data_IF_956700977434
#
_entry.id   IF_956700977434
#
_cell.length_a   1.000
_cell.length_b   1.000
_cell.length_c   1.000
_cell.angle_alpha   90.00
_cell.angle_beta   90.00
_cell.angle_gamma   90.00
#
_symmetry.space_group_name_H-M   'P 1'
#
loop_
_entity.id
_entity.type
_entity.pdbx_description
1 polymer ?
#
# COMPACT_ATOMS: atom_id res chain seq x y z
N UNK A 1 -26.96 -7.79 -5.40
CA UNK A 1 -25.18 -7.33 -5.59
C UNK A 1 -25.17 -6.23 -4.24
N UNK A 2 -24.22 -6.84 -3.26
CA UNK A 2 -23.82 -5.66 -2.53
C UNK A 2 -23.08 -5.25 -2.67
N UNK A 3 -22.77 -3.75 -2.55
CA UNK A 3 -21.19 -2.86 -2.20
C UNK A 3 -21.29 -2.29 -1.17
N UNK A 4 -20.39 -2.33 -0.92
CA UNK A 4 -19.53 -1.42 0.55
C UNK A 4 -18.09 -0.59 0.07
N UNK A 5 -18.39 0.47 0.54
CA UNK A 5 -17.22 1.10 0.20
C UNK A 5 -17.40 2.58 1.12
N UNK A 6 -16.52 2.91 1.46
CA UNK A 6 -16.56 4.27 1.96
C UNK A 6 -16.07 5.81 1.18
N UNK A 7 -17.10 6.22 0.53
CA UNK A 7 -16.58 7.34 -0.78
C UNK A 7 -15.84 8.86 -0.14
N UNK A 8 -15.74 8.67 1.09
CA UNK A 8 -14.81 9.83 2.03
C UNK A 8 -13.33 9.42 1.78
N UNK A 9 -12.86 7.88 1.33
CA UNK A 9 -11.69 7.47 1.27
C UNK A 9 -11.23 7.93 -0.12
N UNK A 10 -10.14 7.52 -0.78
CA UNK A 10 -9.47 7.77 -2.11
C UNK A 10 -10.03 7.03 -3.28
N UNK A 11 -10.43 8.30 -4.28
CA UNK A 11 -11.13 7.94 -5.36
C UNK A 11 -10.85 6.66 -6.41
N UNK A 12 -11.17 6.29 -7.22
CA UNK A 12 -10.82 5.56 -8.28
C UNK A 12 -8.94 6.07 -9.12
N UNK A 13 -7.81 5.67 -9.05
CA UNK A 13 -6.41 5.84 -9.65
C UNK A 13 -6.97 6.06 -10.57
N UNK A 14 -7.90 5.89 -11.83
CA UNK A 14 -7.92 6.13 -13.31
C UNK A 14 -9.67 5.76 -13.43
N UNK A 15 -9.93 6.63 -14.41
CA UNK A 15 -11.50 6.52 -14.75
C UNK A 15 -12.50 7.36 -13.79
N UNK A 16 -13.66 7.24 -14.00
CA UNK A 16 -14.75 8.20 -13.42
C UNK A 16 -15.41 7.69 -12.04
N UNK A 17 -15.31 8.28 -10.55
CA UNK A 17 -16.27 7.48 -9.52
C UNK A 17 -17.11 7.48 -9.97
N UNK A 18 -18.29 6.06 -9.22
CA UNK A 18 -19.38 6.07 -9.09
C UNK A 18 -20.07 6.86 -9.16
N UNK A 19 -19.86 7.83 -8.42
CA UNK A 19 -20.60 8.80 -7.97
C UNK A 19 -20.71 10.05 -8.17
N UNK A 20 -19.91 9.98 -9.10
CA UNK A 20 -19.39 11.50 -10.21
C UNK A 20 -20.74 12.34 -10.43
N UNK A 21 -21.20 13.58 -10.40
CA UNK A 21 -21.88 14.31 -10.77
C UNK A 21 -21.94 14.66 -12.49
N UNK A 22 -22.34 13.58 -13.39
CA UNK A 22 -22.31 13.83 -14.37
C UNK A 22 -23.80 12.76 -15.23
N UNK A 23 -24.63 13.63 -15.68
CA UNK A 23 -25.90 13.23 -16.04
C UNK A 23 -26.22 12.37 -15.76
N UNK A 24 -27.77 12.73 -14.78
CA UNK A 24 -28.62 11.65 -14.82
C UNK A 24 -29.45 10.32 -15.34
N UNK A 25 -28.79 9.98 -16.54
CA UNK A 25 -29.39 8.98 -16.93
C UNK A 25 -28.18 7.72 -17.13
N UNK A 26 -27.33 7.86 -16.91
CA UNK A 26 -26.51 6.58 -16.75
C UNK A 26 -25.31 5.81 -15.43
N UNK A 27 -26.01 6.66 -13.99
CA UNK A 27 -25.25 6.64 -12.92
C UNK A 27 -25.95 5.12 -12.31
N UNK A 28 -24.97 4.03 -12.39
CA UNK A 28 -25.10 2.79 -11.43
C UNK A 28 -25.53 3.04 -10.20
N UNK A 29 -25.11 4.43 -9.35
CA UNK A 29 -25.29 4.64 -8.05
C UNK A 29 -26.92 4.82 -8.17
N UNK A 30 -28.09 5.36 -9.20
CA UNK A 30 -29.11 5.13 -8.87
C UNK A 30 -29.82 4.00 -8.84
N UNK A 31 -29.30 3.11 -8.96
CA UNK A 31 -30.10 1.28 -9.17
C UNK A 31 -29.97 1.01 -7.79
N UNK A 32 -29.31 1.37 -6.65
CA UNK A 32 -29.17 0.59 -5.65
C UNK A 32 -30.53 1.56 -4.38
N UNK A 33 -31.57 0.56 -4.44
CA UNK A 33 -32.94 1.07 -3.49
C UNK A 33 -32.30 0.84 -1.88
N UNK A 34 -31.56 0.55 -1.94
CA UNK A 34 -31.34 0.30 -0.23
C UNK A 34 -29.60 0.67 -0.02
N UNK A 35 -29.41 1.69 1.25
CA UNK A 35 -27.89 2.28 1.49
C UNK A 35 -28.56 2.13 2.83
N UNK A 36 -27.23 1.48 3.46
CA UNK A 36 -27.28 1.45 4.48
C UNK A 36 -25.56 2.06 5.20
N UNK A 37 -25.54 3.22 6.18
CA UNK A 37 -24.13 3.51 6.90
C UNK A 37 -24.15 3.33 8.06
N UNK A 38 -23.18 2.30 7.93
CA UNK A 38 -22.40 2.11 9.76
C UNK A 38 -22.00 3.42 10.13
N UNK A 39 -22.24 3.89 11.56
CA UNK A 39 -21.68 4.90 12.40
C UNK A 39 -21.03 4.80 13.33
N UNK A 40 -20.93 3.51 13.97
CA UNK A 40 -19.67 3.05 15.00
C UNK A 40 -18.58 3.17 14.36
N UNK A 41 -17.46 3.26 14.90
CA UNK A 41 -16.48 2.96 14.51
C UNK A 41 -16.28 1.96 15.16
N UNK A 42 -15.67 0.66 14.33
CA UNK A 42 -14.56 -0.38 15.55
C UNK A 42 -13.25 -0.87 15.28
N UNK A 43 -12.66 0.35 14.44
CA UNK A 43 -11.30 0.43 14.33
C UNK A 43 -10.60 1.09 15.90
N UNK A 44 -10.94 2.37 16.28
CA UNK A 44 -10.06 3.11 17.40
C UNK A 44 -11.34 2.88 18.31
N UNK A 45 -11.16 1.52 18.99
CA UNK A 45 -12.54 1.25 19.96
C UNK A 45 -11.93 1.93 21.56
N UNK A 46 -10.62 2.14 21.32
CA UNK A 46 -9.46 2.72 23.03
C UNK A 46 -10.35 4.00 23.35
N UNK A 47 -10.30 4.33 24.51
CA UNK A 47 -11.44 5.36 24.57
C UNK A 47 -10.40 6.19 25.65
N UNK A 48 -9.24 6.32 25.18
CA UNK A 48 -8.49 7.54 25.84
C UNK A 48 -8.75 8.95 25.66
N UNK A 49 -8.63 9.95 26.30
CA UNK A 49 -9.04 11.26 25.73
C UNK A 49 -8.24 11.67 24.26
N UNK A 50 -7.27 11.01 24.49
CA UNK A 50 -6.29 11.29 23.09
C UNK A 50 -6.82 10.57 21.82
N UNK A 51 -7.31 9.25 22.07
CA UNK A 51 -8.35 8.38 21.12
C UNK A 51 -9.12 9.09 20.96
N UNK A 52 -10.22 9.98 21.34
CA UNK A 52 -10.86 10.78 21.30
C UNK A 52 -10.86 11.77 20.38
N UNK A 53 -9.64 12.54 20.67
CA UNK A 53 -9.08 13.51 19.93
C UNK A 53 -9.27 13.08 18.49
N UNK A 54 -8.12 12.23 18.37
CA UNK A 54 -8.12 11.30 17.35
C UNK A 54 -9.31 10.87 16.32
N UNK A 55 -10.25 10.20 17.04
CA UNK A 55 -11.42 9.97 16.36
C UNK A 55 -12.14 11.12 15.42
N UNK A 56 -12.47 12.69 16.10
CA UNK A 56 -13.15 13.82 16.21
C UNK A 56 -12.15 14.46 15.46
N UNK A 57 -10.90 14.30 15.33
CA UNK A 57 -10.13 15.04 14.01
C UNK A 57 -10.08 14.02 12.82
N UNK A 58 -10.42 12.71 12.72
CA UNK A 58 -10.62 12.01 11.69
C UNK A 58 -12.04 12.04 10.83
N UNK A 59 -13.17 11.80 12.05
CA UNK A 59 -13.98 12.47 11.40
C UNK A 59 -14.49 13.97 10.91
N UNK A 60 -13.97 15.00 10.86
CA UNK A 60 -13.95 16.17 10.54
C UNK A 60 -12.89 15.77 9.36
N UNK A 61 -11.65 15.21 9.05
CA UNK A 61 -10.91 15.37 8.17
C UNK A 61 -11.63 14.54 6.59
N UNK A 62 -12.48 13.45 7.39
CA UNK A 62 -13.04 13.30 6.06
C UNK A 62 -14.22 13.74 5.64
N UNK A 63 -14.31 14.96 5.81
CA UNK A 63 -14.91 16.28 4.63
C UNK A 63 -14.39 17.46 5.00
N UNK A 64 -13.06 17.29 5.23
CA UNK A 64 -11.92 18.35 4.82
C UNK A 64 -12.01 19.55 5.80
N UNK A 65 -12.83 18.90 6.65
CA UNK A 65 -13.47 19.85 8.46
C UNK A 65 -12.00 20.21 9.15
N UNK A 66 -11.60 20.08 9.15
CA UNK A 66 -10.69 19.90 10.29
C UNK A 66 -10.71 21.24 11.11
N UNK A 67 -11.12 21.44 12.27
CA UNK A 67 -10.83 22.46 13.40
C UNK A 67 -9.61 22.92 13.85
N UNK A 68 -8.97 24.29 14.34
CA UNK A 68 -7.84 24.03 14.81
C UNK A 68 -7.76 23.15 15.90
N UNK A 69 -8.79 23.05 17.06
CA UNK A 69 -8.21 21.96 17.73
C UNK A 69 -7.72 20.69 17.60
N UNK A 70 -8.19 20.30 16.26
CA UNK A 70 -8.05 18.80 15.67
C UNK A 70 -6.19 19.26 15.07
N UNK A 71 -5.83 20.49 14.31
CA UNK A 71 -4.58 20.46 13.92
C UNK A 71 -3.92 20.52 15.16
N UNK A 72 -4.05 21.51 16.35
CA UNK A 72 -3.28 21.61 17.54
C UNK A 72 -2.95 19.87 18.09
N UNK A 73 -4.20 18.87 17.92
CA UNK A 73 -3.85 17.23 18.10
C UNK A 73 -2.97 17.02 17.39
N UNK A 74 -2.79 17.21 15.97
CA UNK A 74 -2.39 16.24 15.12
C UNK A 74 -0.86 16.59 15.08
N UNK A 75 -0.78 18.31 15.48
CA UNK A 75 0.86 18.48 15.77
C UNK A 75 1.41 18.04 16.52
N UNK A 76 0.48 17.65 17.37
CA UNK A 76 1.52 17.01 18.90
C UNK A 76 1.90 15.67 18.18
N UNK A 77 1.26 14.67 17.19
CA UNK A 77 1.73 13.57 17.17
C UNK A 77 2.87 13.61 15.89
N UNK A 78 3.06 14.82 15.66
CA UNK A 78 4.25 15.20 14.97
C UNK A 78 5.57 14.42 15.82
N UNK A 79 6.73 13.90 15.03
CA UNK A 79 8.02 13.27 15.24
C UNK A 79 8.67 14.73 15.81
N UNK A 80 9.74 14.26 17.11
CA UNK A 80 10.14 15.82 17.17
C UNK A 80 11.15 15.51 18.44
N UNK A 81 11.73 16.60 19.24
CA UNK A 81 12.89 16.19 20.20
C UNK A 81 12.45 16.74 21.25
N UNK A 82 10.98 17.10 21.39
CA UNK A 82 10.60 18.01 22.75
C UNK A 82 10.20 16.56 23.38
N UNK A 83 10.34 16.50 24.75
CA UNK A 83 9.80 15.56 25.51
C UNK A 83 8.49 14.72 25.22
N UNK A 84 7.28 15.77 24.99
CA UNK A 84 6.25 14.95 24.95
C UNK A 84 5.71 14.57 23.47
N UNK A 85 6.78 14.92 22.52
CA UNK A 85 6.75 14.10 20.94
C UNK A 85 7.05 13.45 21.07
N UNK A 86 6.18 12.11 19.91
CA UNK A 86 6.38 10.75 19.94
C UNK A 86 8.25 10.65 19.04
N UNK A 87 8.95 9.77 19.23
CA UNK A 87 10.37 9.84 19.14
C UNK A 87 10.11 8.03 17.87
N UNK A 88 10.87 8.63 16.70
CA UNK A 88 10.98 7.60 15.75
C UNK A 88 12.17 6.75 16.05
N UNK A 89 12.84 7.55 17.32
CA UNK A 89 13.84 6.27 17.77
C UNK A 89 13.55 5.16 18.77
N UNK A 90 12.22 5.20 18.97
CA UNK A 90 12.12 3.70 19.80
C UNK A 90 11.81 2.74 19.21
N UNK A 91 12.20 1.22 19.67
CA UNK A 91 12.06 0.32 18.74
C UNK A 91 10.71 -0.12 17.98
N UNK A 92 9.12 0.24 18.79
CA UNK A 92 8.01 0.47 18.08
C UNK A 92 8.07 1.11 16.52
N UNK A 93 8.50 2.19 16.26
CA UNK A 93 8.84 2.78 15.32
C UNK A 93 10.13 2.74 14.35
N UNK A 94 10.71 1.85 14.32
CA UNK A 94 11.84 1.71 13.58
C UNK A 94 11.25 0.49 12.37
N UNK A 95 11.65 1.39 11.49
CA UNK A 95 11.39 0.45 9.86
C UNK A 95 12.62 0.33 9.16
N UNK A 96 12.19 -0.92 8.15
CA UNK A 96 13.30 -1.15 7.48
C UNK A 96 14.38 -2.60 7.37
N UNK A 97 14.82 -3.10 6.33
CA UNK A 97 15.28 -4.24 6.00
C UNK A 97 17.04 -4.25 6.54
N UNK A 98 17.37 -3.79 6.88
CA UNK A 98 18.64 -3.51 7.22
C UNK A 98 18.86 -3.44 8.88
N UNK A 99 17.34 -2.48 9.25
CA UNK A 99 17.61 -2.49 10.45
C UNK A 99 16.69 -3.29 11.35
N UNK A 100 15.57 -4.35 11.02
CA UNK A 100 14.91 -5.25 10.93
C UNK A 100 16.03 -6.58 11.00
N UNK A 101 17.04 -6.69 10.75
CA UNK A 101 18.61 -7.53 10.39
C UNK A 101 18.79 -7.11 11.43
N UNK A 102 19.91 -6.23 12.04
CA UNK A 102 20.49 -5.61 12.79
C UNK A 102 19.56 -5.67 14.24
N UNK A 103 18.06 -5.07 14.62
CA UNK A 103 17.32 -5.46 15.54
C UNK A 103 17.82 -6.99 16.06
N UNK A 104 17.57 -8.25 15.04
CA UNK A 104 17.12 -9.69 15.65
C UNK A 104 18.31 -10.11 15.35
N UNK A 105 19.43 -9.54 15.24
CA UNK A 105 21.17 -9.50 15.20
C UNK A 105 21.14 -11.47 14.06
N UNK A 106 20.60 -10.58 12.83
CA UNK A 106 20.78 -11.45 11.77
C UNK A 106 21.07 -11.13 10.93
N UNK A 107 22.16 -11.34 9.69
CA UNK A 107 22.37 -11.46 8.75
C UNK A 107 21.54 -11.30 7.20
N UNK A 108 21.81 -10.26 6.40
CA UNK A 108 20.84 -9.62 5.61
C UNK A 108 21.29 -10.54 4.65
N UNK A 109 20.31 -11.11 3.67
CA UNK A 109 20.70 -11.87 2.30
C UNK A 109 20.26 -11.19 1.24
N UNK A 110 21.47 -11.24 0.13
CA UNK A 110 20.36 -10.39 -0.53
C UNK A 110 20.04 -11.34 -1.94
N UNK A 111 19.17 -11.37 -2.70
CA UNK A 111 18.96 -12.56 -3.49
C UNK A 111 18.30 -11.51 -4.97
N UNK A 112 18.98 -11.73 -5.75
CA UNK A 112 19.22 -11.24 -7.56
C UNK A 112 18.55 -11.68 -8.13
N UNK A 113 17.55 -11.14 -9.14
CA UNK A 113 17.23 -11.19 -10.22
C UNK A 113 17.89 -11.88 -11.15
N UNK A 114 16.49 -12.92 -12.31
CA UNK A 114 17.36 -13.18 -13.62
C UNK A 114 16.58 -12.35 -14.48
N UNK A 115 16.85 -11.38 -15.27
CA UNK A 115 16.72 -10.59 -15.81
C UNK A 115 17.08 -10.67 -17.55
N UNK A 116 15.96 -10.84 -18.75
CA UNK A 116 16.47 -10.97 -19.80
C UNK A 116 15.86 -9.87 -20.41
N UNK A 117 16.08 -9.01 -21.49
CA UNK A 117 15.74 -8.68 -22.31
C UNK A 117 15.25 -8.61 -23.11
N UNK A 118 13.48 -8.29 -23.19
CA UNK A 118 12.61 -8.36 -23.77
C UNK A 118 12.35 -7.74 -25.22
N UNK A 119 12.02 -8.03 -25.95
CA UNK A 119 12.07 -7.53 -27.81
C UNK A 119 10.57 -7.45 -27.76
N UNK A 120 9.40 -6.78 -26.86
CA UNK A 120 8.47 -6.41 -27.08
C UNK A 120 8.45 -5.23 -26.98
N UNK A 121 8.15 -4.56 -28.19
CA UNK A 121 8.26 -2.59 -28.61
C UNK A 121 7.08 -2.76 -27.13
N UNK A 122 7.43 -1.69 -26.78
CA UNK A 122 6.71 -0.52 -25.49
C UNK A 122 5.83 0.33 -26.62
N UNK A 123 4.65 0.35 -26.33
CA UNK A 123 3.62 0.75 -26.83
C UNK A 123 3.84 2.46 -27.68
N UNK A 124 4.47 2.75 -28.58
CA UNK A 124 5.12 4.02 -29.05
C UNK A 124 4.43 5.34 -29.08
N UNK A 125 3.30 5.07 -28.91
CA UNK A 125 2.04 6.17 -29.40
C UNK A 125 1.83 6.54 -27.46
N UNK A 126 2.78 6.41 -26.42
CA UNK A 126 2.57 6.80 -24.99
C UNK A 126 3.99 7.28 -24.41
N UNK A 127 4.66 7.29 -25.11
CA UNK A 127 5.82 7.40 -24.16
C UNK A 127 6.95 7.78 -25.45
N UNK A 128 7.93 8.75 -25.37
CA UNK A 128 9.03 9.39 -26.32
C UNK A 128 10.45 9.06 -25.87
N UNK A 129 11.15 7.83 -26.79
CA UNK A 129 12.60 7.63 -26.05
C UNK A 129 12.52 6.31 -25.31
N UNK A 130 12.39 5.27 -26.53
CA UNK A 130 12.66 3.95 -25.79
C UNK A 130 14.29 3.40 -26.50
N UNK A 131 14.89 3.35 -25.45
CA UNK A 131 16.36 2.83 -25.97
C UNK A 131 16.15 1.13 -26.15
N UNK A 132 15.57 0.70 -26.31
CA UNK A 132 15.41 -0.99 -27.09
C UNK A 132 15.72 -0.99 -28.15
N UNK A 133 15.93 -0.04 -28.93
CA UNK A 133 16.78 -0.25 -30.41
C UNK A 133 18.47 -0.32 -30.03
N UNK A 134 18.98 0.28 -28.83
CA UNK A 134 20.10 0.75 -28.95
C UNK A 134 20.79 -0.79 -27.69
N UNK A 135 20.13 -1.03 -26.69
CA UNK A 135 20.00 -2.32 -25.97
C UNK A 135 19.88 -3.72 -26.88
N UNK A 136 20.58 -4.34 -27.24
CA UNK A 136 20.47 -6.13 -27.28
C UNK A 136 20.95 -7.13 -26.89
N UNK A 137 21.69 -6.69 -25.58
CA UNK A 137 22.09 -7.70 -24.69
C UNK A 137 22.30 -7.36 -23.56
N UNK A 138 21.59 -8.41 -22.44
CA UNK A 138 21.57 -7.65 -21.16
C UNK A 138 23.38 -7.54 -20.55
N UNK A 139 24.52 -6.88 -20.05
CA UNK A 139 25.45 -6.48 -19.68
C UNK A 139 25.51 -6.57 -18.11
N UNK A 140 26.85 -7.12 -17.60
CA UNK A 140 26.51 -7.00 -16.33
C UNK A 140 26.42 -5.57 -15.76
N UNK A 141 26.88 -4.34 -16.05
CA UNK A 141 26.39 -3.36 -16.07
C UNK A 141 25.11 -2.74 -15.85
N UNK A 142 24.29 -2.95 -17.47
CA UNK A 142 22.78 -2.71 -17.14
C UNK A 142 22.36 -3.81 -15.54
N UNK A 143 22.22 -4.65 -15.59
CA UNK A 143 22.16 -5.98 -14.84
C UNK A 143 22.60 -5.16 -13.45
N UNK A 144 23.38 -5.02 -12.64
CA UNK A 144 24.11 -4.09 -11.63
C UNK A 144 22.78 -2.66 -11.27
N UNK A 145 22.60 -2.19 -12.04
CA UNK A 145 21.64 -1.01 -12.33
C UNK A 145 20.35 -1.55 -12.28
N UNK A 146 19.67 -2.76 -12.64
CA UNK A 146 18.56 -2.93 -12.50
C UNK A 146 18.32 -3.65 -11.24
N UNK A 147 19.24 -4.19 -10.55
CA UNK A 147 19.01 -4.78 -9.06
C UNK A 147 18.85 -3.78 -8.44
N UNK A 148 20.04 -2.72 -8.67
CA UNK A 148 19.81 -1.52 -7.59
C UNK A 148 18.77 -0.88 -7.44
N UNK A 149 18.23 -1.06 -8.75
CA UNK A 149 16.50 0.08 -9.00
C UNK A 149 15.62 -0.15 -7.88
N UNK A 150 15.33 0.77 -7.36
CA UNK A 150 14.18 0.63 -6.28
C UNK A 150 13.03 -0.07 -7.15
N UNK A 151 11.97 -1.05 -6.13
CA UNK A 151 10.66 -1.26 -7.10
C UNK A 151 9.96 -0.56 -7.60
N UNK A 152 9.69 0.72 -7.17
CA UNK A 152 8.53 1.94 -7.69
C UNK A 152 9.38 2.23 -9.12
N UNK A 153 10.42 2.03 -9.31
CA UNK A 153 11.22 2.26 -10.88
C UNK A 153 10.33 1.36 -11.93
N UNK A 154 10.23 0.44 -11.17
CA UNK A 154 9.00 -0.87 -12.47
C UNK A 154 7.46 -0.63 -11.92
N UNK A 155 6.95 -0.55 -13.43
CA UNK A 155 5.43 -0.87 -13.43
C UNK A 155 4.61 -1.78 -12.72
N UNK A 156 5.68 -3.37 -12.50
CA UNK A 156 4.73 -4.29 -11.28
C UNK A 156 5.52 -4.27 -10.58
N UNK A 157 5.86 -2.95 -9.78
CA UNK A 157 6.48 -3.14 -8.49
C UNK A 157 7.33 -4.52 -8.20
N UNK A 158 7.89 -5.23 -8.92
CA UNK A 158 9.00 -6.74 -8.41
C UNK A 158 10.74 -5.82 -8.67
N UNK A 159 11.05 -6.09 -7.26
CA UNK A 159 12.30 -5.77 -7.08
C UNK A 159 13.05 -6.44 -8.20
N UNK A 160 14.12 -6.02 -8.70
CA UNK A 160 15.67 -7.18 -9.30
C UNK A 160 16.28 -7.07 -7.85
N UNK A 161 16.68 -6.93 -6.53
CA UNK A 161 16.93 -7.81 -5.48
C UNK A 161 16.19 -7.69 -4.57
N UNK A 162 16.11 -8.68 -3.87
CA UNK A 162 15.22 -9.00 -2.71
C UNK A 162 16.76 -8.91 -1.39
N UNK A 163 16.44 -8.50 -0.69
CA UNK A 163 17.06 -8.54 0.82
C UNK A 163 15.94 -8.77 2.12
N UNK A 164 16.51 -10.29 2.43
CA UNK A 164 15.50 -11.06 3.60
C UNK A 164 16.59 -11.62 4.52
N UNK A 165 15.57 -11.67 5.70
CA UNK A 165 16.02 -12.58 7.00
C UNK A 165 15.54 -12.85 7.61
N UNK A 166 15.41 -14.14 8.14
CA UNK A 166 13.99 -15.27 8.79
C UNK A 166 13.57 -13.97 9.58
N UNK A 167 11.85 -14.19 9.63
CA UNK A 167 11.24 -13.06 10.31
C UNK A 167 10.77 -12.22 9.82
N UNK A 168 11.36 -11.50 8.51
CA UNK A 168 10.86 -10.52 7.72
C UNK A 168 9.51 -10.10 7.47
N UNK A 169 8.41 -8.87 7.74
CA UNK A 169 6.98 -8.88 7.19
C UNK A 169 7.62 -8.75 5.64
N UNK A 170 6.38 -9.15 4.83
CA UNK A 170 6.94 -9.05 3.67
C UNK A 170 5.25 -9.15 2.89
N UNK A 171 4.75 -8.84 1.65
CA UNK A 171 3.52 -9.01 0.89
C UNK A 171 3.56 -9.40 0.08
N UNK A 172 2.56 -10.14 -0.39
CA UNK A 172 2.42 -10.96 -1.91
C UNK A 172 2.11 -10.08 -2.88
N UNK A 173 1.97 -9.89 -3.98
CA UNK A 173 2.15 -9.17 -5.21
C UNK A 173 1.49 -10.28 -5.56
N UNK A 174 1.23 -11.50 -6.14
CA UNK A 174 0.64 -11.86 -7.19
C UNK A 174 -0.34 -12.87 -6.20
N UNK A 175 -1.79 -13.15 -6.86
CA UNK A 175 -2.57 -13.91 -7.15
C UNK A 175 -2.11 -15.53 -7.27
N UNK A 176 -1.74 -16.23 -6.54
CA UNK A 176 -1.14 -17.53 -6.92
C UNK A 176 -1.94 -18.90 -6.42
N UNK A 177 -2.29 -18.44 -5.21
CA UNK A 177 -3.85 -19.77 -5.28
C UNK A 177 -4.47 -19.13 -4.18
N UNK A 178 -5.67 -18.67 -4.55
CA UNK A 178 -6.95 -18.13 -4.04
C UNK A 178 -7.41 -18.60 -3.14
N UNK A 179 -7.79 -20.09 -3.00
CA UNK A 179 -7.83 -21.55 -2.11
C UNK A 179 -6.99 -21.74 -1.35
N UNK A 180 -6.12 -21.30 -1.44
CA UNK A 180 -4.74 -21.20 -0.37
C UNK A 180 -4.46 -19.81 0.17
N UNK A 181 -5.12 -18.85 0.16
CA UNK A 181 -5.51 -17.38 0.59
C UNK A 181 -4.33 -16.50 -0.01
N UNK A 182 -3.26 -17.16 -0.84
CA UNK A 182 -2.30 -16.69 -1.65
C UNK A 182 -2.32 -15.25 -2.80
N UNK A 183 -2.88 -14.64 -2.30
CA UNK A 183 -3.29 -13.38 -2.78
C UNK A 183 -2.88 -12.25 -2.16
N UNK A 184 -3.13 -10.90 -3.78
CA UNK A 184 -2.35 -10.18 -3.81
C UNK A 184 -2.69 -9.08 -2.68
N UNK A 185 -1.83 -8.38 -1.89
CA UNK A 185 -1.88 -7.73 -0.56
C UNK A 185 -1.65 -8.61 0.70
N UNK A 186 -2.03 -9.92 0.74
CA UNK A 186 -1.83 -10.75 1.83
C UNK A 186 -0.50 -10.32 2.38
N UNK A 187 -0.61 -10.44 4.42
CA UNK A 187 0.52 -9.71 4.85
C UNK A 187 1.20 -11.56 5.09
N UNK A 188 2.45 -11.47 4.85
CA UNK A 188 3.32 -12.64 5.52
C UNK A 188 4.79 -12.63 6.05
N UNK A 189 5.03 -13.31 7.16
CA UNK A 189 6.40 -13.84 7.39
C UNK A 189 7.06 -14.79 6.77
N UNK A 190 8.23 -14.42 6.67
CA UNK A 190 9.55 -15.07 6.21
C UNK A 190 10.19 -16.30 6.68
N UNK A 191 9.60 -17.48 7.09
CA UNK A 191 10.35 -18.79 7.59
C UNK A 191 10.99 -19.66 6.84
N UNK A 192 11.80 -19.37 5.67
CA UNK A 192 13.20 -19.72 4.72
C UNK A 192 12.67 -19.74 3.52
N UNK A 193 14.27 -20.44 3.07
CA UNK A 193 13.78 -20.45 1.22
C UNK A 193 14.90 -21.10 1.02
N UNK A 194 15.04 -21.57 -0.18
CA UNK A 194 15.74 -22.29 -1.45
C UNK A 194 16.52 -21.12 -2.23
N UNK A 195 17.35 -20.68 -2.07
CA UNK A 195 18.10 -20.66 -2.82
C UNK A 195 19.38 -20.79 -3.29
N UNK A 196 19.39 -21.48 -5.39
CA UNK A 196 20.72 -22.01 -5.36
C UNK A 196 21.49 -20.68 -5.75
N UNK A 197 22.63 -21.08 -6.68
CA UNK A 197 23.78 -20.61 -7.51
C UNK A 197 23.04 -19.82 -8.36
N UNK A 198 22.85 -18.48 -9.15
CA UNK A 198 22.47 -18.30 -10.05
C UNK A 198 22.96 -18.22 -11.47
N UNK A 199 23.24 -18.15 -12.37
CA UNK A 199 24.04 -18.50 -13.61
C UNK A 199 25.10 -17.50 -13.96
N UNK A 200 25.28 -16.18 -13.08
CA UNK A 200 25.97 -15.07 -12.67
C UNK A 200 27.19 -15.31 -11.47
N UNK A 201 27.03 -16.70 -10.80
CA UNK A 201 27.42 -16.48 -9.28
C UNK A 201 26.81 -15.40 -7.94
N UNK A 202 25.16 -14.90 -8.79
CA UNK A 202 24.61 -14.16 -7.27
C UNK A 202 23.84 -15.41 -6.87
N UNK A 203 23.26 -15.18 -5.84
CA UNK A 203 22.24 -16.16 -4.85
C UNK A 203 20.47 -15.27 -5.84
N UNK A 204 20.28 -16.73 -6.14
CA UNK A 204 18.38 -16.40 -6.83
C UNK A 204 17.96 -17.33 -5.78
N UNK A 205 16.53 -16.50 -5.88
CA UNK A 205 15.38 -16.82 -4.90
C UNK A 205 14.58 -17.97 -5.82
N UNK A 206 14.55 -19.24 -5.25
CA UNK A 206 13.91 -20.33 -5.99
C UNK A 206 12.61 -20.14 -5.43
N UNK A 207 12.64 -20.47 -4.44
CA UNK A 207 11.14 -20.68 -3.64
C UNK A 207 11.74 -20.04 -1.98
N UNK A 208 10.33 -19.22 -1.82
CA UNK A 208 10.37 -18.55 -0.17
C UNK A 208 9.26 -19.17 0.35
N UNK A 209 9.34 -19.88 1.42
CA UNK A 209 8.38 -19.83 2.56
C UNK A 209 7.81 -18.56 3.19
N UNK A 210 6.34 -18.55 3.60
CA UNK A 210 5.93 -17.32 4.09
C UNK A 210 5.10 -17.80 5.10
N UNK A 211 4.82 -17.27 6.14
CA UNK A 211 3.60 -18.04 7.22
C UNK A 211 2.86 -16.49 6.88
N UNK A 212 1.44 -16.85 6.23
CA UNK A 212 0.50 -15.84 6.17
C UNK A 212 0.29 -15.44 7.80
N UNK A 213 -0.08 -14.00 7.94
CA UNK A 213 -1.11 -13.84 8.91
C UNK A 213 -2.36 -13.46 8.54
N UNK A 214 -2.76 -13.88 9.74
CA UNK A 214 -4.21 -13.86 9.81
C UNK A 214 -5.18 -13.99 8.57
N UNK A 215 -5.21 -15.38 7.87
CA UNK A 215 -5.41 -16.18 6.85
C UNK A 215 -6.73 -16.19 7.05
N UNK A 216 -7.91 -15.74 6.00
CA UNK A 216 -9.47 -16.43 6.00
C UNK A 216 -9.53 -17.37 6.73
N UNK A 217 -8.78 -18.48 6.26
CA UNK A 217 -8.74 -19.84 7.10
C UNK A 217 -7.54 -19.85 7.52
N UNK A 218 -7.40 -21.47 8.31
CA UNK A 218 -5.63 -22.12 8.21
C UNK A 218 -5.72 -22.84 7.03
N UNK A 219 -4.44 -23.09 6.98
CA UNK A 219 -4.29 -23.63 5.69
C UNK A 219 -2.95 -24.46 6.31
N UNK A 220 -2.67 -25.81 5.94
CA UNK A 220 -2.15 -26.53 6.39
C UNK A 220 -1.60 -27.46 4.98
N UNK A 221 -0.43 -27.25 4.28
CA UNK A 221 -0.08 -28.06 3.46
C UNK A 221 0.91 -29.12 4.06
N UNK A 222 1.09 -30.34 3.23
CA UNK A 222 1.52 -31.58 3.72
C UNK A 222 2.93 -31.18 3.91
N UNK A 223 3.89 -31.38 4.70
CA UNK A 223 4.98 -31.04 5.53
C UNK A 223 5.83 -29.61 5.77
N UNK A 224 4.70 -28.41 5.45
CA UNK A 224 4.81 -27.48 6.13
C UNK A 224 4.02 -27.06 7.30
N UNK A 225 4.54 -26.51 8.04
CA UNK A 225 3.81 -25.61 9.90
C UNK A 225 2.59 -24.80 8.84
N UNK A 226 1.75 -25.07 10.01
CA UNK A 226 0.31 -24.01 9.89
C UNK A 226 0.91 -22.68 9.00
N UNK A 227 0.00 -22.66 8.31
CA UNK A 227 -0.44 -21.14 7.28
C UNK A 227 0.69 -20.91 6.81
N UNK A 228 1.87 -21.78 6.36
CA UNK A 228 3.20 -21.80 5.73
C UNK A 228 3.25 -21.94 4.19
N UNK A 229 3.28 -20.91 2.87
CA UNK A 229 3.48 -21.36 1.88
C UNK A 229 4.38 -21.07 1.05
N UNK A 230 4.95 -22.02 0.22
CA UNK A 230 5.83 -22.01 -0.76
C UNK A 230 5.40 -20.58 -1.62
N UNK A 231 6.13 -19.86 -2.12
CA UNK A 231 6.75 -18.76 -2.98
C UNK A 231 7.07 -19.09 -3.83
N UNK A 232 7.44 -19.39 -5.33
CA UNK A 232 8.21 -19.68 -6.33
C UNK A 232 8.79 -18.88 -7.50
N UNK A 233 9.59 -18.65 -7.97
CA UNK A 233 10.10 -17.71 -9.00
C UNK A 233 9.18 -17.72 -10.14
N UNK A 234 8.77 -16.77 -10.34
CA UNK A 234 7.89 -16.94 -11.53
C UNK A 234 8.68 -15.26 -12.79
N UNK A 235 8.85 -15.55 -14.15
CA UNK A 235 8.48 -15.05 -15.33
C UNK A 235 7.81 -14.45 -15.53
N UNK A 236 8.00 -12.82 -14.97
CA UNK A 236 7.17 -11.66 -15.71
C UNK A 236 7.67 -10.42 -16.27
N UNK A 237 6.75 -9.70 -17.45
CA UNK A 237 7.08 -8.83 -18.27
C UNK A 237 7.43 -7.64 -17.97
N UNK A 238 8.31 -6.60 -17.35
CA UNK A 238 8.48 -5.63 -16.48
C UNK A 238 8.87 -4.42 -17.70
N UNK A 239 8.45 -3.28 -17.17
CA UNK A 239 8.67 -2.30 -18.02
C UNK A 239 9.67 -1.17 -16.72
N UNK A 240 11.25 -1.14 -16.96
CA UNK A 240 12.10 -0.04 -16.03
C UNK A 240 12.17 1.05 -16.35
N UNK A 241 12.19 1.89 -15.56
CA UNK A 241 12.42 3.19 -15.64
C UNK A 241 13.87 3.69 -15.19
N UNK A 242 14.81 3.93 -16.44
CA UNK A 242 16.32 3.70 -15.59
C UNK A 242 16.83 5.35 -15.61
N UNK A 243 16.87 5.32 -14.74
CA UNK A 243 17.58 6.85 -14.42
C UNK A 243 19.11 6.81 -15.02
N UNK A 244 19.40 7.49 -16.55
CA UNK A 244 20.88 7.09 -16.71
C UNK A 244 21.17 8.66 -16.48
N UNK A 245 22.68 8.68 -15.78
CA UNK A 245 23.47 10.06 -15.70
C UNK A 245 24.16 10.68 -16.64
N UNK A 246 24.66 9.62 -17.62
CA UNK A 246 24.64 9.92 -19.27
C UNK A 246 23.61 9.58 -20.40
N UNK A 247 23.99 10.80 -20.57
CA UNK A 247 23.28 11.44 -22.23
C UNK A 247 21.82 10.35 -22.53
N UNK A 248 20.81 11.24 -22.65
CA UNK A 248 19.15 11.13 -23.23
C UNK A 248 17.87 11.16 -22.25
N UNK A 249 17.48 12.09 -21.62
CA UNK A 249 15.85 12.32 -21.02
C UNK A 249 15.72 11.24 -20.14
N UNK A 250 15.26 12.26 -19.11
CA UNK A 250 14.71 11.33 -17.44
C UNK A 250 13.91 10.65 -17.67
N UNK A 251 13.26 10.05 -18.74
CA UNK A 251 12.60 9.06 -19.33
C UNK A 251 12.38 7.63 -19.82
N UNK A 252 14.12 7.48 -19.83
CA UNK A 252 14.34 6.34 -20.66
C UNK A 252 13.62 4.55 -19.75
N UNK A 253 12.42 4.03 -20.92
CA UNK A 253 11.61 2.99 -20.56
C UNK A 253 12.41 1.54 -21.64
N UNK A 254 13.29 0.38 -20.33
CA UNK A 254 13.41 -0.63 -20.39
C UNK A 254 12.67 -2.01 -20.39
N UNK A 255 12.30 -2.50 -21.44
CA UNK A 255 11.41 -3.60 -21.62
C UNK A 255 12.17 -4.80 -20.89
N UNK A 256 11.58 -5.73 -19.96
CA UNK A 256 12.08 -6.64 -19.44
C UNK A 256 11.86 -7.92 -19.00
N UNK A 257 12.59 -9.16 -19.44
CA UNK A 257 11.32 -10.61 -18.67
C UNK A 257 12.40 -10.91 -17.10
N UNK A 258 11.76 -10.36 -16.22
CA UNK A 258 12.26 -10.28 -14.76
C UNK A 258 12.19 -11.81 -14.49
N UNK A 259 12.89 -12.71 -13.77
CA UNK A 259 12.81 -13.96 -13.13
C UNK A 259 12.89 -13.67 -11.58
N UNK A 260 11.79 -13.56 -11.19
CA UNK A 260 11.77 -13.40 -9.59
C UNK A 260 10.48 -13.94 -8.83
N UNK A 261 10.71 -13.88 -7.46
CA UNK A 261 9.42 -13.82 -6.88
C UNK A 261 8.99 -12.76 -6.22
N UNK A 262 7.44 -12.66 -6.40
CA UNK A 262 6.71 -11.35 -6.70
C UNK A 262 5.97 -10.95 -5.40
N UNK A 263 7.09 -10.51 -4.14
CA UNK A 263 6.84 -9.94 -2.80
C UNK A 263 7.25 -8.99 -2.58
N UNK A 264 7.07 -7.82 -1.61
CA UNK A 264 7.54 -6.75 -1.62
C UNK A 264 7.91 -6.98 0.23
N UNK A 265 9.06 -6.24 0.60
CA UNK A 265 8.97 -5.72 2.12
C UNK A 265 7.98 -5.06 2.67
N UNK A 266 6.87 -5.53 3.63
CA UNK A 266 6.00 -5.19 4.32
C UNK A 266 6.35 -3.27 5.02
N UNK A 267 7.43 -3.17 5.22
CA UNK A 267 8.41 -1.88 6.13
C UNK A 267 7.42 -0.74 6.11
N UNK A 268 6.85 -0.75 4.70
CA UNK A 268 6.50 0.60 4.57
C UNK A 268 4.98 0.03 3.01
N UNK A 269 4.06 1.55 2.91
CA UNK A 269 2.85 0.80 1.78
C UNK A 269 2.25 2.21 1.57
N UNK A 270 1.79 2.62 0.36
CA UNK A 270 1.26 3.67 0.06
C UNK A 270 -0.18 3.88 0.50
N UNK A 271 -0.60 5.03 0.11
CA UNK A 271 -1.93 5.51 0.86
C UNK A 271 -3.38 4.29 0.57
N UNK A 272 -2.78 4.15 -0.87
CA UNK A 272 -4.04 2.99 -1.47
C UNK A 272 -3.69 2.03 -1.11
N UNK A 273 -2.44 1.52 -0.88
CA UNK A 273 -2.68 0.03 -0.47
C UNK A 273 -2.61 0.09 0.67
N UNK A 274 -2.52 1.02 1.60
CA UNK A 274 -3.10 0.88 2.92
C UNK A 274 -4.62 0.72 3.26
N UNK A 275 -5.08 1.05 2.06
CA UNK A 275 -7.03 1.28 2.12
C UNK A 275 -7.19 -0.09 3.17
N UNK A 276 -8.14 0.35 4.39
CA UNK A 276 -8.80 -1.46 4.66
C UNK A 276 -7.71 -1.80 5.34
N UNK A 277 -6.58 -1.58 5.96
CA UNK A 277 -5.58 -2.37 6.41
C UNK A 277 -5.73 -1.34 8.31
N UNK A 278 -5.77 -2.23 8.81
CA UNK A 278 -5.27 -1.49 10.12
C UNK A 278 -3.76 -2.19 10.87
N UNK A 279 -3.37 -1.08 11.92
CA UNK A 279 -1.77 -0.62 12.22
C UNK A 279 -2.03 -0.53 13.34
N UNK A 280 -1.11 -1.30 14.16
CA UNK A 280 -0.67 -1.07 15.59
C UNK A 280 0.13 0.56 15.55
N UNK A 281 0.97 0.18 15.23
CA UNK A 281 2.05 1.18 14.88
C UNK A 281 1.90 1.51 13.21
N UNK A 282 1.52 2.94 13.45
CA UNK A 282 1.42 4.01 12.39
C UNK A 282 2.04 4.86 12.13
N UNK A 283 2.96 4.97 11.48
CA UNK A 283 3.79 6.11 10.82
C UNK A 283 3.58 6.43 9.56
N UNK A 284 3.37 7.55 9.87
CA UNK A 284 2.65 8.41 8.29
C UNK A 284 3.52 9.47 8.20
N UNK A 285 3.85 9.19 6.50
CA UNK A 285 4.46 10.74 5.91
C UNK A 285 3.52 11.07 5.09
N UNK A 286 2.91 12.00 5.25
CA UNK A 286 2.24 12.74 4.59
C UNK A 286 2.49 14.10 3.81
N UNK A 287 3.57 14.46 3.15
CA UNK A 287 3.80 15.78 2.82
C UNK A 287 3.75 15.21 1.39
N UNK A 288 3.50 14.39 0.71
CA UNK A 288 3.30 14.06 -0.71
C UNK A 288 1.40 13.58 -0.79
N UNK A 289 1.21 13.59 0.19
CA UNK A 289 -0.48 12.70 0.23
C UNK A 289 -1.28 14.55 -0.65
N UNK A 290 -2.12 14.23 -1.20
CA UNK A 290 -2.28 15.16 -2.22
C UNK A 290 -3.69 15.95 -1.71
N UNK A 291 -4.64 15.25 -1.64
CA UNK A 291 -6.16 16.40 -0.61
C UNK A 291 -6.14 15.44 0.86
N UNK A 292 -7.32 15.91 1.42
CA UNK A 292 -7.53 15.47 2.78
C UNK A 292 -8.18 14.02 2.72
N UNK A 293 -8.08 12.72 1.78
CA UNK A 293 -8.61 12.23 1.76
C UNK A 293 -7.42 11.01 1.94
N UNK A 294 -6.58 11.50 1.38
CA UNK A 294 -4.97 10.53 1.17
C UNK A 294 -4.62 10.61 2.80
N UNK A 295 -4.53 11.96 3.08
CA UNK A 295 -4.56 12.43 4.92
C UNK A 295 -5.53 11.52 5.59
N UNK A 296 -6.86 11.20 5.35
CA UNK A 296 -7.83 10.51 6.08
C UNK A 296 -7.59 9.10 6.01
N UNK A 297 -7.34 8.31 4.91
CA UNK A 297 -6.68 6.85 4.56
C UNK A 297 -5.39 7.06 5.70
N UNK A 298 -4.30 7.30 5.18
CA UNK A 298 -3.58 7.43 5.78
C UNK A 298 -3.22 7.58 7.47
N UNK A 299 -4.25 8.41 8.12
CA UNK A 299 -4.46 8.26 9.88
C UNK A 299 -5.03 7.25 10.23
N UNK A 300 -6.21 7.11 9.10
CA UNK A 300 -7.34 6.12 10.02
C UNK A 300 -6.95 5.34 9.73
N UNK A 301 -5.86 4.36 9.58
CA UNK A 301 -5.11 3.38 9.70
C UNK A 301 -4.81 2.75 10.89
N UNK A 302 -4.72 3.82 11.98
CA UNK A 302 -3.64 3.76 13.24
C UNK A 302 -5.15 3.17 13.99
N UNK A 303 -4.57 2.14 15.51
CA UNK A 303 -5.70 1.40 16.07
C UNK A 303 -6.13 2.78 17.21
N UNK A 304 -4.66 3.50 17.56
CA UNK A 304 -5.03 4.35 19.09
C UNK A 304 -4.11 5.90 18.08
N UNK A 305 -4.02 6.48 18.93
CA UNK A 305 -2.86 8.13 19.26
C UNK A 305 -2.15 7.84 19.56
N UNK A 306 -1.41 6.55 20.69
CA UNK A 306 -0.59 6.59 20.96
C UNK A 306 0.19 5.87 19.81
N UNK A 307 -0.27 5.09 18.98
CA UNK A 307 0.53 4.39 17.83
C UNK A 307 0.59 4.71 16.55
N UNK A 308 0.08 6.19 16.41
CA UNK A 308 -0.06 6.92 15.15
C UNK A 308 1.05 8.26 15.36
N UNK A 309 2.05 8.45 14.24
CA UNK A 309 3.12 9.22 14.28
C UNK A 309 3.12 9.59 12.85
N UNK A 310 3.47 11.23 13.01
CA UNK A 310 3.16 12.21 11.63
C UNK A 310 4.97 11.79 11.68
N UNK A 311 5.75 11.60 10.66
CA UNK A 311 7.30 11.43 10.16
C UNK A 311 7.74 13.34 10.09
N UNK A 312 7.27 14.04 9.65
CA UNK A 312 7.72 15.46 8.91
C UNK A 312 6.61 16.62 8.99
N UNK A 313 5.70 16.95 8.95
CA UNK A 313 4.32 17.36 9.33
C UNK A 313 3.27 17.31 8.47
N UNK A 314 2.74 18.26 8.41
CA UNK A 314 1.49 18.35 7.08
C UNK A 314 1.13 19.08 6.79
N UNK A 315 0.02 19.55 5.92
CA UNK A 315 -0.58 20.91 5.46
C UNK A 315 -1.85 21.07 5.34
N UNK A 316 -1.71 22.22 6.72
CA UNK A 316 -3.41 22.43 7.00
C UNK A 316 -4.45 22.66 5.97
N UNK A 317 -4.46 23.16 4.69
CA UNK A 317 -5.31 23.83 3.74
C UNK A 317 -5.51 22.14 2.96
N UNK A 318 -4.79 21.43 2.76
CA UNK A 318 -5.19 20.14 2.56
C UNK A 318 -6.19 19.35 3.58
N UNK A 319 -6.50 19.62 4.48
CA UNK A 319 -7.66 18.95 5.39
C UNK A 319 -8.70 20.27 5.76
N UNK A 320 -8.56 21.57 5.31
CA UNK A 320 -9.44 21.95 6.00
C UNK A 320 -10.34 22.93 5.00
N UNK A 321 -9.95 22.31 3.16
CA UNK A 321 -10.45 22.78 2.33
C UNK A 321 -11.87 22.24 1.89
N UNK A 322 -12.49 21.46 2.68
CA UNK A 322 -13.94 21.38 2.57
C UNK A 322 -13.87 20.14 1.16
N UNK A 323 -15.20 19.45 1.59
CA UNK A 323 -15.50 18.57 0.54
C UNK A 323 -16.44 18.42 -0.19
N UNK A 324 -16.73 18.61 -1.38
CA UNK A 324 -18.03 19.04 -2.07
C UNK A 324 -19.11 17.87 -1.50
N UNK A 325 -19.79 18.17 -0.56
CA UNK A 325 -20.86 17.44 0.57
C UNK A 325 -21.87 17.26 -0.69
N UNK A 326 -22.22 16.82 -1.81
CA UNK A 326 -23.29 16.77 -2.25
C UNK A 326 -23.44 15.36 -2.12
N UNK A 327 -22.21 14.37 -2.04
CA UNK A 327 -22.38 12.80 -2.17
C UNK A 327 -22.75 12.37 -1.15
N UNK A 328 -21.85 12.94 -0.17
CA UNK A 328 -22.46 12.24 1.29
C UNK A 328 -24.18 12.76 1.93
N UNK A 329 -23.87 13.80 1.65
CA UNK A 329 -25.62 14.60 1.84
C UNK A 329 -26.53 13.48 1.05
N UNK A 330 -26.63 13.04 0.02
CA UNK A 330 -27.14 11.79 -0.75
C UNK A 330 -27.49 10.82 -0.57
N UNK A 331 -26.39 10.17 0.29
CA UNK A 331 -26.07 8.91 0.87
C UNK A 331 -26.80 9.02 2.66
N UNK A 332 -26.86 9.91 3.26
CA UNK A 332 -27.24 10.14 4.27
C UNK A 332 -28.91 10.49 4.26
N UNK A 333 -29.27 11.14 3.06
CA UNK A 333 -30.69 11.15 3.23
C UNK A 333 -30.87 9.42 2.23
N UNK A 334 -30.84 8.76 1.75
CA UNK A 334 -30.72 7.68 1.11
C UNK A 334 -31.27 6.58 2.49
N UNK A 335 -30.05 6.15 3.27
CA UNK A 335 -29.72 6.09 4.76
C UNK A 335 -30.75 5.72 5.51
N UNK A 336 -31.68 7.55 5.60
CA UNK A 336 -32.65 7.77 6.54
C UNK A 336 -33.77 7.36 5.73
N UNK A 337 -34.13 7.21 4.25
CA UNK A 337 -35.29 6.54 3.77
C UNK A 337 -35.08 4.93 4.25
N UNK A 338 -34.43 4.42 3.65
CA UNK A 338 -34.02 2.99 4.23
C UNK A 338 -34.10 3.09 5.42
N UNK A 339 -33.79 3.96 6.20
CA UNK A 339 -34.75 3.39 7.93
C UNK A 339 -35.92 3.95 7.81
N UNK A 340 -36.52 4.43 7.26
CA UNK A 340 -37.77 5.13 7.77
C UNK A 340 -38.56 3.69 7.10
N UNK A 341 -38.47 2.88 5.67
CA UNK A 341 -38.91 2.06 5.06
C UNK A 341 -38.73 0.62 5.61
N UNK A 342 -37.57 0.38 6.55
CA UNK A 342 -37.17 -0.79 7.88
C UNK A 342 -38.58 -0.62 8.57
N UNK A 343 -38.64 0.77 9.66
CA UNK A 343 -39.34 0.89 10.52
C UNK A 343 -40.62 1.09 10.28
N UNK A 344 -41.07 0.72 9.20
CA UNK A 344 -42.63 0.93 8.38
C UNK A 344 -43.27 2.37 8.18
N UNK A 345 -42.58 3.48 8.24
CA UNK A 345 -42.81 5.12 8.79
C UNK A 345 -43.12 5.33 7.26
N UNK A 346 -42.50 5.28 6.31
CA UNK A 346 -42.84 5.89 4.68
C UNK A 346 -43.83 4.62 4.57
N UNK A 347 -44.85 5.48 3.41
CA UNK A 347 -46.14 5.03 3.11
C UNK A 347 -45.42 3.96 2.07
#
# INVERSE_FOLDING_TARGET
MVVADDFAQLPPVTGPSLYRPCNARKNLSHQFNTVVMLRQNMRQQTQSANDDRLRRALENMRYGACTPDNIEFLRSRIAGFRPENPKLNIKQFRNGAERFARDTTQTLLNFCSIDRISARSVDKNKWKGCLQSQIRKMTRTLQRKLWGAPPSATNEYIPGRLSLCLGMPVMLRANDATELCMTKGKKGVVCGWHAPEGPAGEQVLETLFVRLVNPPRDIQIADLPLNVVPLVRTVTHITCLLEDDTLLSDDTLLSVLREQIVVLLNFAMTDYTSQAKGRLENLVELANCKDHRSYYVALSRGFTADGTVIVQGFTESKITSGMSGYLLRELEVRDEITRLRYERRLP
#
